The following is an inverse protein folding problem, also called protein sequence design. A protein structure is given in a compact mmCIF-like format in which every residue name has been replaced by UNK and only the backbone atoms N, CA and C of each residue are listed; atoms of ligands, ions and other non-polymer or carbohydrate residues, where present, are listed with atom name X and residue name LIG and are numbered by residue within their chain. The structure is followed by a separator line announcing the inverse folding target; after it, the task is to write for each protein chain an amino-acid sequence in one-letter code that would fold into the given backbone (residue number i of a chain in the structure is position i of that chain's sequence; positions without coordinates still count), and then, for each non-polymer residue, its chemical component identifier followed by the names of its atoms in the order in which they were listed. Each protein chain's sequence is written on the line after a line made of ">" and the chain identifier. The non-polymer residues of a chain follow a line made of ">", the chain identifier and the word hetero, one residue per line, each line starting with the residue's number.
data_IF_941530510921
#
_entry.id   IF_941530510921
#
_cell.length_a   1.000
_cell.length_b   1.000
_cell.length_c   1.000
_cell.angle_alpha   90.00
_cell.angle_beta   90.00
_cell.angle_gamma   90.00
#
_symmetry.space_group_name_H-M   'P 1'
#
loop_
_entity.id
_entity.type
_entity.pdbx_description
1 polymer ?
#
# COMPACT_ATOMS: atom_id res chain seq x y z
N UNK A 1 -17.68 20.70 27.26
CA UNK A 1 -18.35 19.39 26.86
C UNK A 1 -17.77 19.43 24.99
N UNK A 2 -17.02 18.88 24.27
CA UNK A 2 -17.45 19.38 22.50
C UNK A 2 -18.84 19.04 21.89
N UNK A 3 -19.37 19.92 21.03
CA UNK A 3 -20.94 19.60 20.30
C UNK A 3 -20.08 18.59 19.15
N UNK A 4 -19.20 19.22 18.72
CA UNK A 4 -18.71 18.72 17.59
C UNK A 4 -18.06 16.92 17.38
N UNK A 5 -18.78 16.34 16.30
CA UNK A 5 -18.94 14.90 16.09
C UNK A 5 -18.16 14.47 14.94
N UNK A 6 -17.47 13.86 14.59
CA UNK A 6 -16.50 13.30 13.85
C UNK A 6 -17.11 11.93 13.28
N UNK A 7 -17.17 11.77 12.17
CA UNK A 7 -17.82 10.20 11.51
C UNK A 7 -16.41 9.29 12.14
N UNK A 8 -16.16 8.09 12.46
CA UNK A 8 -15.37 7.03 12.23
C UNK A 8 -14.75 6.60 10.59
N UNK A 9 -13.36 6.54 11.15
CA UNK A 9 -13.21 6.18 9.92
C UNK A 9 -13.54 4.18 9.68
N UNK A 10 -13.46 4.11 8.28
CA UNK A 10 -13.93 2.92 8.15
C UNK A 10 -13.07 1.89 8.93
N UNK A 11 -13.67 0.79 9.70
CA UNK A 11 -13.23 0.13 10.90
C UNK A 11 -12.54 -1.04 10.24
N UNK A 12 -11.56 -1.34 10.44
CA UNK A 12 -11.04 -2.95 10.20
C UNK A 12 -10.23 -3.42 10.88
N UNK A 13 -9.83 -5.06 10.95
CA UNK A 13 -9.36 -5.36 12.03
C UNK A 13 -7.59 -5.39 11.57
N UNK A 14 -6.88 -4.57 12.30
CA UNK A 14 -5.24 -4.09 12.19
C UNK A 14 -4.51 -4.32 13.89
N UNK A 15 -4.44 -5.54 14.20
CA UNK A 15 -4.12 -5.67 15.06
C UNK A 15 -2.15 -5.81 15.10
N UNK A 16 -2.07 -6.40 14.15
CA UNK A 16 -0.81 -6.48 13.02
C UNK A 16 -0.47 -5.77 11.94
N UNK A 17 0.68 -5.59 11.46
CA UNK A 17 0.39 -4.90 9.88
C UNK A 17 2.12 -5.28 9.74
N UNK A 18 2.33 -6.26 8.78
CA UNK A 18 3.26 -6.72 7.93
C UNK A 18 3.87 -6.40 7.05
N UNK A 19 5.61 -5.96 7.13
CA UNK A 19 5.92 -4.98 6.09
C UNK A 19 6.36 -6.27 4.88
N UNK A 20 6.19 -5.86 3.70
CA UNK A 20 6.94 -7.24 2.40
C UNK A 20 7.84 -6.21 1.63
N UNK A 21 8.94 -6.60 1.16
CA UNK A 21 9.47 -5.93 0.11
C UNK A 21 9.00 -6.19 -1.37
N UNK A 22 8.38 -5.36 -1.96
CA UNK A 22 8.03 -5.41 -3.06
C UNK A 22 9.30 -5.67 -4.58
N UNK A 23 10.56 -5.52 -3.93
CA UNK A 23 11.47 -6.62 -4.81
C UNK A 23 11.81 -8.07 -4.24
N UNK A 24 10.88 -8.78 -3.41
CA UNK A 24 11.11 -10.26 -3.16
C UNK A 24 9.57 -10.59 -3.25
N UNK A 25 8.88 -11.21 -4.19
CA UNK A 25 7.75 -11.90 -4.83
C UNK A 25 7.73 -13.15 -3.92
N UNK A 26 8.71 -13.87 -3.42
CA UNK A 26 8.61 -14.82 -2.56
C UNK A 26 8.22 -14.94 -1.11
N UNK A 27 7.94 -13.60 -0.56
CA UNK A 27 7.55 -13.35 0.71
C UNK A 27 6.36 -13.15 0.15
N UNK A 28 5.24 -12.64 -0.67
CA UNK A 28 3.95 -12.51 -0.93
C UNK A 28 2.90 -13.77 -0.67
N UNK A 29 3.70 -15.05 -1.25
CA UNK A 29 2.68 -16.50 -0.60
C UNK A 29 2.93 -16.31 0.69
N UNK A 30 4.14 -16.16 1.60
CA UNK A 30 4.44 -16.28 2.92
C UNK A 30 3.20 -15.08 3.77
N UNK A 31 3.27 -14.02 3.23
CA UNK A 31 2.48 -12.72 3.79
C UNK A 31 0.93 -13.40 3.75
N UNK A 32 0.69 -13.84 2.66
CA UNK A 32 -0.58 -14.39 2.51
C UNK A 32 -1.08 -15.69 3.63
N UNK A 33 -0.36 -16.39 4.04
CA UNK A 33 -0.53 -17.47 4.74
C UNK A 33 -0.49 -17.42 5.96
N UNK A 34 0.07 -16.13 6.51
CA UNK A 34 0.60 -15.95 7.99
C UNK A 34 -0.99 -15.46 8.75
N UNK A 35 -0.93 -15.15 9.76
CA UNK A 35 -2.31 -15.26 10.63
C UNK A 35 -2.17 -13.47 10.92
N UNK A 36 -1.68 -12.28 10.11
CA UNK A 36 -1.31 -11.18 9.98
C UNK A 36 -2.83 -10.10 9.35
N UNK A 37 -3.34 -9.23 10.52
CA UNK A 37 -4.40 -8.28 9.87
C UNK A 37 -4.47 -8.03 8.45
N UNK A 38 -3.20 -7.14 8.65
CA UNK A 38 -2.76 -6.27 7.60
C UNK A 38 -1.48 -6.00 6.33
N UNK A 39 -1.15 -6.46 5.47
CA UNK A 39 0.15 -6.55 4.72
C UNK A 39 0.14 -5.13 3.89
N UNK A 40 1.11 -4.62 3.96
CA UNK A 40 1.79 -3.45 2.53
C UNK A 40 2.94 -4.25 1.65
N UNK A 41 2.41 -3.90 0.84
CA UNK A 41 3.80 -3.94 -0.04
C UNK A 41 4.58 -2.81 -0.37
N UNK A 42 5.83 -3.49 -0.04
CA UNK A 42 6.63 -1.95 0.05
C UNK A 42 7.24 -1.73 -1.19
N UNK A 43 6.94 -0.53 -1.88
CA UNK A 43 7.87 -0.06 -2.51
C UNK A 43 8.86 0.98 -2.57
N UNK A 44 9.18 1.67 -1.06
CA UNK A 44 9.64 2.62 -0.69
C UNK A 44 11.09 2.08 0.04
N UNK A 45 11.29 2.63 2.03
CA UNK A 45 12.76 2.41 2.30
C UNK A 45 13.21 0.60 1.99
N UNK A 46 12.56 0.01 2.09
CA UNK A 46 13.37 -1.79 1.62
C UNK A 46 13.31 -2.43 0.36
N UNK A 47 13.04 -1.03 -0.32
CA UNK A 47 13.21 -1.40 -2.27
C UNK A 47 14.71 -0.57 -2.32
N UNK A 48 15.65 -1.11 -3.14
CA UNK A 48 16.68 -0.36 -3.79
C UNK A 48 16.25 0.56 -5.10
N UNK A 49 16.65 1.77 -5.06
CA UNK A 49 16.23 2.63 -6.24
C UNK A 49 16.56 1.63 -7.44
N UNK A 50 17.57 0.90 -7.62
CA UNK A 50 17.44 0.06 -9.06
C UNK A 50 16.59 -0.77 -9.08
N UNK A 51 15.89 -1.16 -7.73
CA UNK A 51 14.86 -2.28 -8.29
C UNK A 51 13.36 -1.76 -8.74
N UNK A 52 13.26 -0.42 -7.89
CA UNK A 52 11.57 0.03 -7.49
C UNK A 52 10.74 -0.47 -8.64
N UNK A 53 11.47 0.09 -10.05
CA UNK A 53 10.37 -0.57 -10.84
C UNK A 53 10.33 -1.89 -11.12
N UNK A 54 11.44 -2.76 -10.91
CA UNK A 54 10.68 -4.25 -11.06
C UNK A 54 9.92 -4.42 -9.81
N UNK A 55 10.15 -3.69 -8.68
CA UNK A 55 9.48 -3.61 -7.40
C UNK A 55 7.79 -3.73 -7.60
N UNK A 56 7.35 -2.42 -8.16
CA UNK A 56 6.23 -2.26 -8.86
C UNK A 56 5.51 -3.21 -9.57
N UNK A 57 6.23 -3.93 -10.54
CA UNK A 57 5.84 -4.84 -11.79
C UNK A 57 5.53 -5.95 -10.55
N UNK A 58 6.27 -6.45 -9.47
CA UNK A 58 5.54 -7.64 -8.85
C UNK A 58 4.78 -6.93 -7.67
N UNK A 59 4.59 -5.90 -7.42
CA UNK A 59 3.27 -5.33 -6.76
C UNK A 59 1.84 -5.72 -7.26
N UNK A 60 1.98 -5.37 -9.11
CA UNK A 60 1.10 -5.60 -9.25
C UNK A 60 0.42 -6.79 -9.81
N UNK A 61 1.44 -7.30 -9.62
CA UNK A 61 0.73 -9.01 -10.09
C UNK A 61 0.32 -9.46 -8.94
N UNK A 62 1.13 -9.30 -8.10
CA UNK A 62 0.94 -9.58 -6.55
C UNK A 62 -0.70 -9.30 -5.74
N UNK A 63 -0.82 -8.09 -5.94
CA UNK A 63 -2.33 -8.04 -5.96
C UNK A 63 -3.21 -8.66 -6.88
N UNK A 64 -2.89 -8.77 -8.10
CA UNK A 64 -4.04 -9.75 -9.17
C UNK A 64 -3.95 -11.00 -8.72
N UNK A 65 -2.64 -11.83 -8.44
CA UNK A 65 -2.73 -13.33 -8.30
C UNK A 65 -3.27 -13.33 -6.90
N UNK A 66 -2.93 -13.26 -6.04
CA UNK A 66 -3.54 -13.03 -4.65
C UNK A 66 -4.61 -12.94 -4.12
N UNK A 67 -5.61 -13.68 -3.74
CA UNK A 67 -7.37 -13.04 -3.34
C UNK A 67 -6.96 -12.81 -1.53
N UNK A 68 -6.01 -12.13 -1.81
CA UNK A 68 -5.76 -11.75 -0.06
C UNK A 68 -6.62 -10.88 0.41
N UNK A 69 -8.31 -10.70 -0.19
CA UNK A 69 -9.28 -10.41 0.61
C UNK A 69 -10.03 -11.58 0.96
N UNK A 70 -9.92 -12.36 0.18
CA UNK A 70 -10.85 -14.21 0.15
C UNK A 70 -9.64 -15.04 1.90
N UNK A 71 -8.28 -14.17 1.53
CA UNK A 71 -7.48 -14.63 2.90
C UNK A 71 -8.19 -14.19 4.11
N UNK A 72 -9.09 -12.78 4.00
CA UNK A 72 -9.04 -12.09 5.48
C UNK A 72 -8.22 -11.14 5.79
N UNK A 73 -7.48 -10.59 4.60
CA UNK A 73 -6.28 -9.70 4.99
C UNK A 73 -6.75 -8.29 3.87
N UNK A 74 -6.11 -7.35 5.02
CA UNK A 74 -6.74 -6.16 4.17
C UNK A 74 -4.81 -5.53 3.48
N UNK A 75 -5.00 -5.55 2.27
CA UNK A 75 -3.77 -5.37 1.59
C UNK A 75 -4.05 -3.44 1.13
N UNK A 76 -2.56 -3.39 1.43
CA UNK A 76 -1.41 -2.25 1.59
C UNK A 76 -0.90 -2.01 0.63
N UNK A 77 -0.67 -0.73 -0.19
CA UNK A 77 0.61 -0.58 -0.76
C UNK A 77 1.44 0.78 -0.49
N UNK A 78 2.79 0.60 0.20
CA UNK A 78 3.55 1.75 0.77
C UNK A 78 4.29 2.42 -0.58
N UNK A 79 3.75 3.33 -0.86
CA UNK A 79 3.69 4.45 -2.17
C UNK A 79 5.42 4.69 -1.75
N UNK A 80 6.57 5.25 -3.00
CA UNK A 80 7.43 5.96 -2.26
C UNK A 80 7.07 7.58 -1.95
N UNK A 81 8.35 8.43 -1.07
CA UNK A 81 7.89 9.77 -0.82
C UNK A 81 7.71 10.62 -2.06
N UNK A 82 6.33 11.74 -1.67
CA UNK A 82 6.25 12.56 -2.66
C UNK A 82 7.29 13.37 -3.43
N UNK A 83 8.05 13.40 -2.44
CA UNK A 83 9.64 14.13 -2.94
C UNK A 83 10.59 13.60 -3.79
N UNK A 84 9.73 12.06 -4.04
CA UNK A 84 10.57 11.45 -5.62
C UNK A 84 9.75 11.24 -6.69
N UNK A 85 10.95 11.16 -7.86
CA UNK A 85 10.30 10.64 -8.46
C UNK A 85 9.85 9.57 -9.14
N UNK A 86 9.45 8.92 -8.28
CA UNK A 86 8.80 7.57 -8.31
C UNK A 86 7.25 7.28 -7.93
N UNK A 87 7.25 8.26 -6.95
CA UNK A 87 5.83 8.34 -6.32
C UNK A 87 5.13 7.80 -7.29
N UNK A 88 4.84 9.20 -8.20
CA UNK A 88 3.41 9.39 -8.90
C UNK A 88 3.22 8.00 -9.90
N UNK A 89 4.21 7.44 -10.23
CA UNK A 89 3.99 5.95 -11.16
C UNK A 89 3.61 5.22 -10.16
N UNK A 90 4.19 4.84 -9.03
CA UNK A 90 3.88 3.82 -8.06
C UNK A 90 2.24 3.93 -8.20
N UNK A 91 1.55 5.29 -7.80
CA UNK A 91 0.42 5.54 -7.56
C UNK A 91 -0.39 5.33 -8.97
N UNK A 92 -0.01 6.06 -10.18
CA UNK A 92 -1.03 5.50 -11.24
C UNK A 92 -0.98 3.99 -11.63
N UNK A 93 0.33 3.49 -11.83
CA UNK A 93 0.88 2.20 -12.22
C UNK A 93 -0.02 1.50 -11.55
N UNK A 94 -0.20 1.48 -10.17
CA UNK A 94 -0.90 0.41 -8.85
C UNK A 94 -1.93 0.67 -9.18
N UNK A 95 -2.92 1.32 -9.15
CA UNK A 95 -3.98 2.07 -8.89
C UNK A 95 -4.86 1.51 -10.52
N UNK A 96 -4.13 1.74 -11.27
CA UNK A 96 -4.82 1.48 -13.06
C UNK A 96 -4.77 0.05 -13.07
N UNK A 97 -3.97 -0.53 -12.61
CA UNK A 97 -3.71 -1.97 -13.45
C UNK A 97 -4.13 -3.10 -12.36
N UNK A 98 -4.49 -2.74 -11.30
CA UNK A 98 -4.74 -3.11 -9.88
C UNK A 98 -5.26 -2.65 -8.98
N UNK A 99 -5.74 -1.44 -9.02
CA UNK A 99 -6.83 -0.99 -7.68
C UNK A 99 -7.98 -1.81 -7.49
N UNK A 100 -8.67 -2.46 -8.02
CA UNK A 100 -9.65 -3.56 -7.58
C UNK A 100 -9.32 -4.08 -6.46
N UNK A 101 -8.44 -4.44 -6.47
CA UNK A 101 -7.61 -5.60 -5.38
C UNK A 101 -6.99 -5.08 -4.23
N UNK A 102 -6.53 -3.46 -4.33
CA UNK A 102 -6.12 -3.05 -3.86
C UNK A 102 -7.17 -2.00 -2.42
N UNK A 103 -6.94 -2.69 -1.08
CA UNK A 103 -7.69 -1.65 -0.31
C UNK A 103 -7.58 -0.16 0.31
N UNK A 104 -6.09 0.12 0.36
CA UNK A 104 -5.70 1.21 0.79
C UNK A 104 -3.84 1.95 -0.34
N UNK A 105 -3.52 3.01 0.56
CA UNK A 105 -2.13 3.44 -0.10
C UNK A 105 -1.52 4.33 1.09
N UNK A 106 -0.59 3.58 1.67
CA UNK A 106 0.39 4.38 3.10
C UNK A 106 1.04 5.11 2.38
N UNK A 107 0.92 6.29 3.06
CA UNK A 107 1.68 7.59 2.43
C UNK A 107 3.01 7.45 3.16
N UNK A 108 3.84 7.50 2.92
CA UNK A 108 5.46 7.81 3.51
C UNK A 108 5.76 9.16 3.63
N UNK A 109 6.32 9.72 4.69
CA UNK A 109 7.51 10.98 5.19
C UNK A 109 6.32 11.98 5.13
N UNK A 110 4.67 12.16 5.41
CA UNK A 110 3.75 13.24 5.36
C UNK A 110 4.34 13.80 6.23
N UNK A 111 4.72 15.11 5.93
CA UNK A 111 4.73 16.81 6.48
C UNK A 111 3.76 17.42 6.89
N UNK A 112 2.64 17.81 5.72
CA UNK A 112 1.78 18.25 5.76
C UNK A 112 0.74 18.23 5.33
N UNK A 113 -0.95 18.70 5.68
CA UNK A 113 -2.26 18.07 5.03
C UNK A 113 -2.09 17.75 3.62
N UNK A 114 -1.60 18.95 2.90
CA UNK A 114 -1.66 18.90 1.81
C UNK A 114 -0.81 18.12 0.86
N UNK A 115 0.32 17.13 1.80
CA UNK A 115 0.62 15.89 0.84
C UNK A 115 -0.02 14.83 1.02
N UNK A 116 -1.26 14.51 1.91
CA UNK A 116 -2.52 13.77 2.20
C UNK A 116 -3.02 13.88 0.77
N UNK A 117 -3.98 15.41 0.11
CA UNK A 117 -4.61 15.60 -0.19
C UNK A 117 -4.03 15.38 -2.33
N UNK A 118 -2.32 15.79 -1.76
CA UNK A 118 -1.92 15.67 -3.24
C UNK A 118 -2.20 14.15 -4.00
N UNK A 119 -2.08 13.44 -2.51
CA UNK A 119 -2.25 11.79 -3.44
C UNK A 119 -3.81 11.17 -3.47
N UNK A 120 -4.20 12.00 -2.60
CA UNK A 120 -6.01 12.07 -2.53
C UNK A 120 -6.53 12.91 -4.40
N UNK A 121 -6.12 13.43 -4.73
CA UNK A 121 -5.91 13.81 -6.30
C UNK A 121 -5.94 13.44 -7.23
N UNK A 122 -5.39 12.13 -6.94
CA UNK A 122 -4.39 11.44 -8.31
C UNK A 122 -5.03 10.10 -8.00
N UNK A 123 -6.27 9.55 -7.12
CA UNK A 123 -6.76 8.36 -7.29
C UNK A 123 -8.44 8.01 -7.30
#
# INVERSE_FOLDING_TARGET
>A
MSHTRYAPARQRLQRSELAVPGSNPALFAKAAASDVDYVFLDLEDAVAPGDKEQARRNVIEGLRDIDWRGLGKTISVRINGIDTHYMYRDVVDVVEQAGEHLDTILIPKVGVAADVYMVDAMV
#
